data_IF_462005107318
#
_entry.id   IF_462005107318
#
_cell.length_a   1.000
_cell.length_b   1.000
_cell.length_c   1.000
_cell.angle_alpha   90.00
_cell.angle_beta   90.00
_cell.angle_gamma   90.00
#
_symmetry.space_group_name_H-M   'P 1'
#
loop_
_entity.id
_entity.type
_entity.pdbx_description
1 polymer ?
#
# COMPACT_ATOMS: atom_id res chain seq x y z
N UNK A 1 -18.11 29.92 2.48
CA UNK A 1 -18.56 28.97 3.50
C UNK A 1 -17.38 27.56 3.47
N UNK A 2 -16.60 27.16 3.83
CA UNK A 2 -15.94 26.14 3.51
C UNK A 2 -16.26 25.00 4.26
N UNK A 3 -16.69 23.89 4.14
CA UNK A 3 -17.45 22.61 4.59
C UNK A 3 -16.63 21.64 4.95
N UNK A 4 -16.01 21.56 6.23
CA UNK A 4 -14.93 19.81 6.76
C UNK A 4 -16.12 19.07 6.70
N UNK A 5 -15.01 17.55 6.25
CA UNK A 5 -15.99 16.78 5.70
C UNK A 5 -14.61 15.44 6.17
N UNK A 6 -15.62 14.99 6.94
CA UNK A 6 -14.37 13.68 7.25
C UNK A 6 -14.33 11.97 6.00
N UNK A 7 -13.19 11.62 5.59
CA UNK A 7 -12.55 10.86 4.73
C UNK A 7 -12.32 9.64 5.48
N UNK A 8 -12.74 8.44 5.66
CA UNK A 8 -12.21 7.41 6.12
C UNK A 8 -11.30 6.44 5.48
N UNK A 9 -10.32 6.52 5.51
CA UNK A 9 -9.17 5.56 4.79
C UNK A 9 -8.39 4.53 5.35
N UNK A 10 -8.81 3.60 4.28
CA UNK A 10 -7.92 2.01 4.88
C UNK A 10 -6.42 1.87 3.47
N UNK A 11 -5.08 1.57 4.00
CA UNK A 11 -4.03 1.12 3.39
C UNK A 11 -4.45 -0.42 2.46
N UNK A 12 -4.74 -0.10 1.53
CA UNK A 12 -4.85 -1.70 0.65
C UNK A 12 -3.62 -2.87 1.31
N UNK A 13 -4.28 -3.67 1.64
CA UNK A 13 -3.55 -4.81 2.46
C UNK A 13 -3.06 -4.89 3.52
N UNK A 14 -3.59 -3.73 4.69
CA UNK A 14 -3.41 -3.25 6.05
C UNK A 14 -4.61 -4.11 6.78
N UNK A 15 -4.73 -4.39 7.65
CA UNK A 15 -6.14 -5.06 8.67
C UNK A 15 -6.70 -4.11 8.38
N UNK A 16 -8.44 -4.69 7.96
CA UNK A 16 -9.74 -3.79 8.14
C UNK A 16 -9.41 -3.05 9.20
N UNK A 17 -9.28 -3.60 10.50
CA UNK A 17 -9.95 -2.40 11.70
C UNK A 17 -8.35 -1.31 12.06
N UNK A 18 -7.35 -1.08 10.82
CA UNK A 18 -6.67 -0.25 10.38
C UNK A 18 -7.18 1.37 9.72
N UNK A 19 -8.34 1.25 9.68
CA UNK A 19 -9.22 2.58 9.29
C UNK A 19 -8.64 3.14 10.22
N UNK A 20 -8.84 4.67 9.40
CA UNK A 20 -8.20 6.17 9.77
C UNK A 20 -8.83 7.32 8.94
N UNK A 21 -9.61 8.12 10.40
CA UNK A 21 -10.22 9.12 9.55
C UNK A 21 -9.18 10.34 9.29
N UNK A 22 -9.42 10.60 8.15
CA UNK A 22 -9.03 12.34 8.09
C UNK A 22 -9.75 13.60 7.55
N UNK A 23 -9.29 14.43 8.58
CA UNK A 23 -10.58 16.09 8.26
C UNK A 23 -9.98 16.47 7.09
N UNK A 24 -10.71 17.12 6.04
CA UNK A 24 -10.43 17.70 5.02
C UNK A 24 -11.24 19.03 4.86
N UNK A 25 -11.53 20.25 3.72
CA UNK A 25 -11.93 20.89 3.55
C UNK A 25 -13.05 19.98 2.20
N UNK A 26 -14.23 20.47 2.16
CA UNK A 26 -14.21 19.53 1.00
C UNK A 26 -14.15 20.30 -0.03
N UNK A 27 -13.48 21.75 -0.55
CA UNK A 27 -13.24 22.50 -1.07
C UNK A 27 -11.69 22.33 -1.80
N UNK A 28 -11.31 21.57 -1.04
CA UNK A 28 -10.03 20.81 -1.49
C UNK A 28 -9.69 20.10 -2.45
N UNK A 29 -8.45 19.65 -3.04
CA UNK A 29 -8.18 18.68 -4.38
C UNK A 29 -8.14 17.36 -3.60
N UNK A 30 -7.59 16.45 -5.05
CA UNK A 30 -7.03 15.09 -4.32
C UNK A 30 -5.60 15.63 -3.72
N UNK A 31 -5.32 15.89 -4.90
CA UNK A 31 -3.36 16.35 -4.05
C UNK A 31 -3.43 16.43 -2.80
N UNK A 32 -4.10 17.84 -2.30
CA UNK A 32 -4.43 18.07 -1.05
C UNK A 32 -4.82 17.32 0.08
N UNK A 33 -5.65 16.17 -0.34
CA UNK A 33 -5.98 14.96 0.29
C UNK A 33 -4.81 13.98 0.80
N UNK A 34 -3.94 14.12 -0.33
CA UNK A 34 -3.28 13.03 -0.63
C UNK A 34 -2.11 13.61 0.51
N UNK A 35 -1.32 14.78 1.15
CA UNK A 35 -0.41 15.33 1.53
C UNK A 35 -1.43 15.65 2.96
N UNK A 36 -2.75 15.36 3.33
CA UNK A 36 -2.82 15.26 4.15
C UNK A 36 -3.00 13.74 5.03
N UNK A 37 -3.56 12.84 3.88
CA UNK A 37 -3.14 11.24 4.76
C UNK A 37 -1.75 10.97 5.15
N UNK A 38 -0.63 11.60 3.82
CA UNK A 38 0.80 11.31 4.35
C UNK A 38 0.64 11.87 5.75
N UNK A 39 0.74 13.21 6.02
CA UNK A 39 0.29 13.55 7.70
C UNK A 39 0.07 13.16 8.82
N UNK A 40 -0.98 12.46 8.38
CA UNK A 40 -1.70 11.49 9.69
C UNK A 40 -0.90 10.26 9.71
N UNK A 41 -0.06 9.46 8.23
CA UNK A 41 -0.09 8.14 9.08
C UNK A 41 1.95 8.64 8.95
N UNK A 42 2.36 9.15 9.42
CA UNK A 42 3.36 9.68 9.89
C UNK A 42 3.60 8.68 10.97
N UNK A 43 4.85 8.25 11.47
CA UNK A 43 5.97 8.03 10.31
C UNK A 43 5.84 7.12 9.23
N UNK A 44 4.88 6.23 9.36
CA UNK A 44 4.36 5.16 8.74
C UNK A 44 4.56 5.72 6.74
N UNK A 45 4.64 6.89 6.24
CA UNK A 45 4.65 7.53 5.54
C UNK A 45 5.47 8.77 4.83
N UNK A 46 6.28 8.69 5.55
CA UNK A 46 7.43 9.84 5.79
C UNK A 46 8.61 9.53 4.45
N UNK A 47 8.89 8.31 4.11
CA UNK A 47 9.56 8.05 3.02
C UNK A 47 8.33 8.08 1.66
N UNK A 48 7.42 8.26 1.79
CA UNK A 48 6.27 7.58 0.60
C UNK A 48 6.43 9.18 -0.04
N UNK A 49 6.38 9.50 -0.93
CA UNK A 49 5.96 11.62 -1.87
C UNK A 49 4.68 10.96 -1.64
N UNK A 50 3.80 11.94 -1.21
CA UNK A 50 2.87 11.76 -1.19
C UNK A 50 1.60 12.02 -2.98
N UNK A 51 2.59 12.96 -3.96
CA UNK A 51 1.53 12.36 -5.51
C UNK A 51 1.99 11.34 -5.99
N UNK A 52 2.88 10.06 -4.96
CA UNK A 52 2.69 8.86 -5.41
C UNK A 52 1.75 7.65 -4.72
N UNK A 53 0.85 8.52 -3.71
CA UNK A 53 -0.56 7.73 -3.12
C UNK A 53 -1.83 7.53 -4.42
N UNK A 54 -1.60 6.26 -5.07
CA UNK A 54 -3.16 6.06 -5.34
C UNK A 54 -4.25 5.69 -4.77
N UNK A 55 -5.25 7.05 -4.41
CA UNK A 55 -6.39 7.11 -4.04
C UNK A 55 -7.63 6.69 -4.77
N UNK A 56 -8.47 5.86 -3.94
CA UNK A 56 -9.24 4.74 -5.15
C UNK A 56 -10.79 5.30 -4.11
N UNK A 57 -11.38 5.72 -4.96
CA UNK A 57 -13.26 5.49 -4.11
C UNK A 57 -13.88 4.82 -4.80
N UNK A 58 -13.67 4.38 -2.98
CA UNK A 58 -14.27 2.77 -3.05
C UNK A 58 -15.99 3.00 -2.17
N UNK A 59 -17.13 2.37 -2.47
CA UNK A 59 -18.20 2.82 -1.79
C UNK A 59 -18.73 0.90 -1.19
N UNK A 60 -17.67 0.79 -0.48
CA UNK A 60 -18.42 -0.19 0.53
C UNK A 60 -19.21 0.39 1.87
N UNK A 61 -20.33 0.00 1.87
CA UNK A 61 -21.12 0.23 3.56
C UNK A 61 -20.23 -0.34 4.85
N UNK A 62 -20.34 0.09 5.61
CA UNK A 62 -19.74 -0.56 6.78
C UNK A 62 -21.07 -1.11 7.03
N UNK A 63 -21.53 -2.26 6.63
CA UNK A 63 -22.28 -3.49 7.27
C UNK A 63 -21.60 -4.75 7.97
N UNK A 64 -22.51 -5.92 8.68
CA UNK A 64 -21.59 -6.96 8.72
C UNK A 64 -21.05 -7.44 7.45
N UNK A 65 -19.80 -7.94 7.69
CA UNK A 65 -18.90 -8.67 6.83
C UNK A 65 -18.51 -7.70 5.64
N UNK A 66 -18.06 -6.38 5.44
CA UNK A 66 -17.71 -5.80 4.71
C UNK A 66 -16.55 -5.72 4.14
N UNK A 67 -15.65 -6.36 5.68
CA UNK A 67 -14.01 -7.30 4.99
C UNK A 67 -13.97 -8.27 4.15
N UNK A 68 -15.44 -8.93 3.71
CA UNK A 68 -15.07 -9.87 3.05
C UNK A 68 -15.33 -9.39 1.75
N UNK A 69 -15.94 -7.67 1.52
CA UNK A 69 -16.35 -6.90 0.34
C UNK A 69 -14.81 -6.69 -0.10
N UNK A 70 -14.24 -6.03 0.82
CA UNK A 70 -12.02 -5.48 0.25
C UNK A 70 -11.69 -6.68 0.03
N UNK A 71 -11.88 -7.86 0.74
CA UNK A 71 -10.73 -9.04 0.26
C UNK A 71 -10.98 -9.02 -0.92
N UNK A 72 -12.06 -9.40 -1.80
CA UNK A 72 -12.63 -9.37 -3.00
C UNK A 72 -12.49 -8.21 -3.87
N UNK A 73 -11.77 -7.47 -3.46
CA UNK A 73 -11.68 -6.17 -4.24
C UNK A 73 -10.68 -5.78 -5.36
N UNK A 74 -11.33 -5.96 -6.67
CA UNK A 74 -10.36 -5.55 -7.69
C UNK A 74 -10.10 -4.76 -7.93
N UNK A 75 -9.03 -3.45 -7.48
CA UNK A 75 -9.17 -2.19 -7.68
C UNK A 75 -8.70 -1.86 -9.05
N UNK A 76 -7.79 -3.07 -9.89
CA UNK A 76 -7.57 -2.47 -11.20
C UNK A 76 -8.73 -2.56 -12.37
N UNK A 77 -9.85 -3.56 -11.87
CA UNK A 77 -10.82 -3.64 -12.84
C UNK A 77 -12.56 -2.70 -12.07
N UNK A 78 -12.31 -2.61 -11.18
CA UNK A 78 -13.84 -2.66 -10.44
C UNK A 78 -14.12 -1.07 -9.73
N UNK A 79 -12.98 -0.01 -9.59
CA UNK A 79 -12.99 1.36 -8.73
C UNK A 79 -12.45 2.06 -9.59
N UNK A 80 -13.04 3.06 -9.35
CA UNK A 80 -12.13 4.95 -9.96
C UNK A 80 -10.93 5.56 -9.03
N UNK A 81 -10.24 5.47 -10.04
CA UNK A 81 -8.83 6.17 -9.38
C UNK A 81 -9.48 7.51 -9.27
N UNK A 82 -8.99 8.12 -8.37
CA UNK A 82 -9.30 9.61 -8.32
C UNK A 82 -7.59 10.13 -8.35
N UNK A 83 -8.41 11.40 -9.70
CA UNK A 83 -7.39 12.24 -10.44
C UNK A 83 -7.03 13.54 -9.25
N UNK A 84 -5.79 13.82 -9.38
CA UNK A 84 -5.05 15.23 -8.69
C UNK A 84 -5.92 16.24 -8.69
N UNK A 85 -6.78 16.41 -9.36
CA UNK A 85 -7.04 18.46 -10.25
C UNK A 85 -8.64 17.76 -9.50
N UNK A 86 -9.40 16.99 -9.66
CA UNK A 86 -10.32 16.76 -8.76
C UNK A 86 -11.05 17.38 -7.38
N UNK A 87 -12.11 18.28 -7.29
CA UNK A 87 -12.38 18.50 -5.76
C UNK A 87 -13.18 17.60 -4.85
N UNK A 88 -13.13 17.39 -4.00
CA UNK A 88 -13.40 16.84 -2.37
C UNK A 88 -15.11 16.98 -3.17
N UNK A 89 -15.23 18.10 -3.35
CA UNK A 89 -16.79 18.34 -3.21
C UNK A 89 -17.45 17.85 -4.32
N UNK A 90 -16.51 17.77 -5.65
CA UNK A 90 -16.93 17.27 -7.31
C UNK A 90 -17.35 15.60 -6.84
N UNK A 91 -16.28 14.96 -6.06
CA UNK A 91 -16.12 13.87 -5.71
C UNK A 91 -17.63 13.17 -4.86
N UNK A 92 -17.61 14.39 -3.86
CA UNK A 92 -18.65 13.71 -2.65
C UNK A 92 -19.95 14.61 -2.98
N UNK A 93 -20.28 15.20 -4.35
CA UNK A 93 -21.41 16.29 -4.42
C UNK A 93 -22.67 15.67 -3.62
N UNK A 94 -23.31 14.50 -3.65
CA UNK A 94 -24.58 14.55 -3.12
C UNK A 94 -24.82 14.47 -1.98
N UNK A 95 -25.80 15.40 -1.81
CA UNK A 95 -25.79 15.34 0.03
C UNK A 95 -27.22 14.14 0.39
N UNK A 96 -27.18 13.77 -0.60
CA UNK A 96 -27.61 12.07 0.54
C UNK A 96 -26.47 11.22 1.27
N UNK A 97 -25.25 11.38 0.32
CA UNK A 97 -24.00 10.94 1.18
C UNK A 97 -23.70 11.87 2.41
N UNK A 98 -23.98 12.27 2.54
CA UNK A 98 -23.59 13.20 4.32
C UNK A 98 -23.96 12.32 5.19
N UNK A 99 -25.21 11.25 4.85
CA UNK A 99 -25.54 10.74 5.77
C UNK A 99 -24.61 9.05 5.58
N UNK A 100 -24.23 9.13 4.31
CA UNK A 100 -24.03 7.47 3.94
C UNK A 100 -21.94 7.88 4.14
N UNK A 101 -21.23 9.01 4.17
CA UNK A 101 -20.12 9.41 4.05
C UNK A 101 -19.99 9.30 5.30
N UNK A 102 -20.19 9.00 6.79
CA UNK A 102 -20.21 7.81 7.50
C UNK A 102 -19.55 6.08 7.52
N UNK A 103 -19.75 5.92 6.09
CA UNK A 103 -19.68 4.66 5.77
C UNK A 103 -19.07 4.55 3.82
N UNK A 104 -18.34 5.47 4.00
CA UNK A 104 -17.25 5.16 2.81
C UNK A 104 -16.30 4.85 2.52
N UNK A 105 -15.33 3.62 2.41
CA UNK A 105 -14.02 3.65 2.77
C UNK A 105 -13.07 4.29 1.64
N UNK A 106 -12.38 4.79 1.52
CA UNK A 106 -11.34 5.33 0.72
C UNK A 106 -10.07 4.77 0.83
N UNK A 107 -10.03 3.63 -0.41
CA UNK A 107 -8.62 2.50 -0.26
C UNK A 107 -7.67 3.42 -0.95
N UNK A 108 -6.67 3.52 0.15
CA UNK A 108 -5.43 4.21 -0.32
C UNK A 108 -4.37 3.12 -0.83
N UNK A 109 -4.14 3.11 -2.21
CA UNK A 109 -3.20 1.65 -2.65
C UNK A 109 -1.74 2.36 -2.13
N UNK A 110 -0.91 1.89 -1.77
CA UNK A 110 0.64 1.59 -1.38
C UNK A 110 0.83 -0.19 -1.67
N UNK A 111 1.58 0.24 -3.10
CA UNK A 111 2.02 -1.58 -3.22
C UNK A 111 3.60 -1.78 -2.13
N UNK A 112 3.27 -2.57 -0.71
CA UNK A 112 3.96 -3.04 -0.42
C UNK A 112 3.99 -4.86 -0.43
N UNK A 113 5.10 -4.95 -0.75
CA UNK A 113 5.78 -6.48 -1.17
C UNK A 113 6.44 -6.73 -0.30
N UNK A 114 6.18 -7.77 0.33
CA UNK A 114 6.88 -8.66 1.25
C UNK A 114 8.07 -9.24 0.94
N UNK A 115 9.49 -8.96 1.34
CA UNK A 115 10.69 -9.67 0.55
C UNK A 115 11.08 -10.82 1.03
N UNK A 116 11.25 -12.33 0.89
CA UNK A 116 12.47 -12.48 1.71
C UNK A 116 13.60 -12.98 1.40
N UNK A 117 14.93 -12.25 1.80
CA UNK A 117 16.17 -12.59 1.01
C UNK A 117 16.79 -13.86 2.25
N UNK A 118 17.06 -14.60 1.48
CA UNK A 118 18.12 -16.07 1.61
C UNK A 118 19.31 -16.01 1.45
N UNK A 119 20.07 -15.74 3.00
CA UNK A 119 21.17 -15.88 2.87
C UNK A 119 21.71 -17.21 3.02
N UNK A 120 22.41 -17.60 2.32
CA UNK A 120 23.51 -19.39 2.61
C UNK A 120 24.43 -18.81 3.62
N UNK A 121 24.55 -17.80 4.17
CA UNK A 121 25.53 -18.01 5.60
C UNK A 121 24.67 -18.66 7.14
N UNK A 122 25.12 -19.41 7.15
CA UNK A 122 24.49 -20.48 8.10
C UNK A 122 24.37 -19.80 9.09
N UNK A 123 23.98 -18.50 9.95
CA UNK A 123 24.13 -17.81 11.02
C UNK A 123 22.79 -16.26 11.23
N UNK A 124 22.56 -16.34 9.95
CA UNK A 124 20.73 -15.65 9.27
C UNK A 124 20.05 -16.21 8.94
N UNK A 125 18.85 -16.57 9.45
CA UNK A 125 17.68 -17.12 9.02
C UNK A 125 17.44 -16.07 8.12
N UNK A 126 16.62 -16.88 6.72
CA UNK A 126 16.14 -15.85 6.19
C UNK A 126 15.31 -14.42 6.39
N UNK A 127 15.60 -12.90 6.08
CA UNK A 127 14.90 -12.11 6.76
C UNK A 127 13.86 -11.58 6.44
N UNK A 128 12.66 -11.91 6.16
CA UNK A 128 11.34 -11.09 5.65
C UNK A 128 11.67 -9.38 5.76
N UNK A 129 11.18 -9.02 4.98
CA UNK A 129 11.34 -7.37 5.17
C UNK A 129 10.21 -6.78 4.38
N UNK A 130 9.58 -5.62 4.26
CA UNK A 130 8.45 -4.91 3.41
C UNK A 130 9.37 -3.84 2.52
N UNK A 131 9.28 -3.94 1.11
CA UNK A 131 9.67 -3.27 0.20
C UNK A 131 7.86 -2.32 -0.18
N UNK A 132 8.20 -1.31 -0.36
CA UNK A 132 7.53 -0.33 -1.42
C UNK A 132 7.70 0.30 -2.09
N UNK A 133 6.81 -0.54 -3.24
CA UNK A 133 6.99 0.30 -4.70
C UNK A 133 5.37 1.12 -5.39
N UNK A 134 5.97 2.10 -6.20
CA UNK A 134 4.58 2.85 -6.60
C UNK A 134 4.44 2.14 -8.04
N UNK A 135 2.65 1.79 -7.94
CA UNK A 135 2.63 1.41 -9.24
C UNK A 135 2.55 2.00 -10.92
N UNK A 136 3.09 1.50 -11.59
CA UNK A 136 3.72 1.66 -12.48
C UNK A 136 4.79 1.95 -12.89
N UNK A 137 5.65 1.05 -11.55
CA UNK A 137 7.30 1.41 -11.42
C UNK A 137 7.43 -0.46 -11.85
N UNK A 138 9.08 -0.25 -12.61
CA UNK A 138 9.33 -1.60 -13.16
C UNK A 138 9.87 -2.56 -12.12
N UNK A 139 9.86 -4.02 -12.68
CA UNK A 139 10.66 -4.35 -12.08
C UNK A 139 12.27 -4.29 -11.68
N UNK A 140 12.71 -3.42 -11.86
CA UNK A 140 14.57 -2.79 -11.85
C UNK A 140 14.49 -1.49 -10.81
N UNK A 141 12.75 -1.01 -10.74
CA UNK A 141 12.78 -0.20 -9.71
C UNK A 141 12.69 -0.57 -8.39
N UNK A 142 11.77 -1.96 -8.27
CA UNK A 142 11.62 -3.41 -7.25
C UNK A 142 12.85 -3.54 -6.40
N UNK A 143 13.65 -4.11 -7.47
CA UNK A 143 15.16 -4.55 -7.32
C UNK A 143 16.30 -3.45 -6.77
N UNK A 144 15.90 -2.43 -7.14
CA UNK A 144 16.66 -0.92 -6.42
C UNK A 144 15.86 -0.66 -4.97
N UNK A 145 14.75 -0.85 -5.01
CA UNK A 145 14.17 -0.59 -3.77
C UNK A 145 14.31 -1.70 -2.58
N UNK A 146 14.67 -2.90 -2.97
CA UNK A 146 15.24 -4.10 -2.68
C UNK A 146 16.52 -3.78 -1.91
N UNK A 147 17.37 -3.37 -2.47
CA UNK A 147 18.48 -2.82 -2.37
C UNK A 147 19.08 -1.72 -1.36
N UNK A 148 18.10 -0.89 -1.43
CA UNK A 148 17.97 0.50 -0.52
C UNK A 148 17.58 0.02 0.71
N UNK A 149 16.38 -1.37 0.60
CA UNK A 149 15.89 -1.43 2.26
C UNK A 149 17.40 -2.68 2.91
N UNK A 150 18.01 -3.17 2.30
CA UNK A 150 19.12 -3.79 2.55
C UNK A 150 20.17 -3.78 2.17
N UNK A 151 20.79 -2.18 2.54
CA UNK A 151 22.36 -1.91 2.33
C UNK A 151 23.52 -2.94 2.69
N UNK A 152 23.55 -3.47 4.19
CA UNK A 152 24.29 -3.88 4.45
C UNK A 152 24.72 -5.29 4.05
N UNK A 153 23.23 -5.53 3.53
CA UNK A 153 23.19 -7.04 2.58
C UNK A 153 23.90 -7.00 1.10
N UNK A 154 23.69 -6.00 0.38
CA UNK A 154 23.62 -6.02 -0.80
C UNK A 154 24.05 -4.58 -1.50
N UNK A 155 25.22 -4.08 -0.63
CA UNK A 155 25.87 -3.23 -0.74
C UNK A 155 26.88 -3.80 -2.36
N UNK A 156 27.04 -4.57 -2.30
CA UNK A 156 28.19 -4.89 -3.33
C UNK A 156 26.98 -6.12 -4.54
N UNK A 157 26.15 -6.09 -4.69
CA UNK A 157 25.27 -6.33 -5.38
C UNK A 157 24.75 -5.73 -6.11
N UNK A 158 24.64 -5.88 -7.71
CA UNK A 158 24.26 -5.37 -8.63
C UNK A 158 22.92 -5.21 -8.71
N UNK A 159 21.68 -4.34 -8.12
CA UNK A 159 20.09 -4.60 -8.33
C UNK A 159 19.83 -6.00 -9.32
N UNK A 160 20.40 -5.39 -10.70
CA UNK A 160 19.74 -6.09 -11.87
C UNK A 160 20.12 -7.36 -12.09
N UNK A 161 21.42 -7.76 -11.22
CA UNK A 161 21.77 -9.35 -10.62
C UNK A 161 20.55 -9.90 -9.87
N UNK A 162 19.83 -8.83 -9.62
CA UNK A 162 19.14 -10.03 -8.51
C UNK A 162 18.08 -10.84 -9.23
N UNK A 163 18.16 -11.97 -8.71
CA UNK A 163 16.73 -12.76 -9.05
C UNK A 163 15.38 -13.25 -8.04
N UNK A 164 14.44 -12.11 -8.48
CA UNK A 164 13.19 -12.21 -8.34
C UNK A 164 12.63 -13.32 -8.18
N UNK A 165 11.42 -14.48 -7.33
CA UNK A 165 10.72 -15.37 -7.22
C UNK A 165 9.29 -15.25 -6.40
N UNK A 166 8.37 -14.48 -7.47
CA UNK A 166 6.81 -14.75 -6.80
C UNK A 166 6.86 -15.63 -5.83
N UNK A 167 6.21 -16.30 -5.02
CA UNK A 167 5.93 -17.17 -3.66
C UNK A 167 4.69 -17.05 -2.96
N UNK A 168 3.92 -17.65 -2.90
CA UNK A 168 2.60 -17.58 -2.04
C UNK A 168 2.80 -18.19 -0.26
N UNK A 169 3.49 -17.36 0.20
CA UNK A 169 4.23 -17.85 1.47
C UNK A 169 2.65 -17.39 2.65
N UNK A 170 2.47 -17.77 3.84
CA UNK A 170 2.18 -17.49 4.28
C UNK A 170 2.31 -16.66 5.43
N UNK A 171 2.16 -15.41 6.01
CA UNK A 171 3.08 -14.65 6.62
C UNK A 171 3.49 -14.90 7.70
N UNK A 172 2.88 -15.89 8.18
CA UNK A 172 3.48 -16.69 9.38
C UNK A 172 4.61 -17.35 9.85
N UNK A 173 4.91 -17.89 8.27
CA UNK A 173 5.54 -18.85 7.92
C UNK A 173 7.39 -18.38 8.32
N UNK A 174 7.93 -19.10 9.02
CA UNK A 174 9.63 -18.95 8.78
C UNK A 174 9.89 -19.35 7.35
N UNK A 175 10.61 -18.21 6.90
CA UNK A 175 11.05 -18.59 5.79
C UNK A 175 11.98 -20.25 5.12
N UNK A 176 12.46 -20.64 6.45
CA UNK A 176 13.10 -21.86 6.63
C UNK A 176 12.79 -22.90 5.73
N UNK A 177 11.26 -23.38 7.01
CA UNK A 177 10.85 -24.59 6.42
C UNK A 177 10.49 -25.65 5.33
N UNK A 178 9.97 -24.75 4.08
CA UNK A 178 9.50 -25.19 3.29
C UNK A 178 9.88 -25.65 1.92
N UNK A 179 11.00 -25.41 1.49
CA UNK A 179 11.56 -25.78 0.21
C UNK A 179 13.23 -26.21 0.35
N UNK A 180 13.12 -26.71 -0.35
CA UNK A 180 14.43 -27.11 -0.58
C UNK A 180 14.93 -26.27 -1.81
N UNK A 181 15.50 -25.27 -1.66
CA UNK A 181 16.00 -24.50 -1.80
C UNK A 181 17.26 -24.47 -3.11
N UNK A 182 17.66 -23.88 -4.16
CA UNK A 182 19.11 -23.90 -4.65
C UNK A 182 19.93 -23.04 -3.90
N UNK A 183 20.89 -23.04 -3.68
CA UNK A 183 21.68 -22.17 -2.72
C UNK A 183 22.69 -21.00 -3.68
N UNK A 184 21.67 -20.03 -3.74
CA UNK A 184 22.34 -18.61 -4.51
C UNK A 184 21.33 -17.52 -3.88
N UNK A 185 22.02 -16.10 -3.97
CA UNK A 185 21.78 -15.36 -3.72
C UNK A 185 19.98 -15.06 -4.33
N UNK A 186 19.02 -15.96 -3.53
CA UNK A 186 17.32 -15.59 -4.38
C UNK A 186 17.10 -14.25 -3.26
N UNK A 187 16.00 -13.27 -3.88
CA UNK A 187 15.14 -13.11 -3.27
C UNK A 187 13.38 -13.70 -3.85
N UNK A 188 12.63 -13.56 -3.11
CA UNK A 188 11.33 -14.22 -2.77
C UNK A 188 10.11 -13.15 -2.49
N UNK A 189 9.27 -12.78 -3.39
CA UNK A 189 8.46 -11.86 -3.60
C UNK A 189 6.94 -12.38 -3.05
#
# INVERSE_FOLDING_TARGET
MSTAIVIWCLVFGDDPESIFPVDIEATKTVVELKDAIKEKKKPDFDDIDAAKLDLFRVSIPFEDRWFEKLNNLDLLHDEALLENWMTLSSIFSDQSAMNVAKNQLHVIRVLRLNCCLQNPDLFNPGRIFSVQITYGQTVEDLKEAIKAKMPNILQYVEAYTLELWKVSLPVDDDCQENFNMPARNLLYL
#
